data_IF_263557041223
#
_entry.id   IF_263557041223
#
_cell.length_a   1.000
_cell.length_b   1.000
_cell.length_c   1.000
_cell.angle_alpha   90.00
_cell.angle_beta   90.00
_cell.angle_gamma   90.00
#
_symmetry.space_group_name_H-M   'P 1'
#
loop_
_entity.id
_entity.type
_entity.pdbx_description
1 polymer ?
#
# COMPACT_ATOMS: atom_id res chain seq x y z
N UNK A 1 -15.19 -16.26 -20.90
CA UNK A 1 -14.33 -15.71 -22.22
C UNK A 1 -13.58 -14.54 -21.56
N UNK A 2 -12.21 -15.26 -21.66
CA UNK A 2 -11.29 -14.16 -21.12
C UNK A 2 -10.51 -13.23 -21.81
N UNK A 3 -11.35 -11.71 -21.62
CA UNK A 3 -10.79 -11.13 -22.35
C UNK A 3 -9.40 -10.69 -21.24
N UNK A 4 -8.46 -10.70 -21.96
CA UNK A 4 -7.06 -10.05 -22.38
C UNK A 4 -6.68 -8.69 -22.57
N UNK A 5 -7.62 -8.44 -21.10
CA UNK A 5 -7.07 -6.67 -21.28
C UNK A 5 -5.50 -6.16 -21.80
N UNK A 6 -5.86 -5.65 -22.98
CA UNK A 6 -4.37 -5.54 -23.70
C UNK A 6 -3.48 -4.32 -22.33
N UNK A 7 -2.35 -4.48 -22.20
CA UNK A 7 -1.50 -3.90 -21.51
C UNK A 7 -0.53 -2.67 -21.74
N UNK A 8 -0.41 -2.06 -22.84
CA UNK A 8 0.23 -0.89 -23.19
C UNK A 8 -0.17 0.34 -23.45
N UNK A 9 -0.54 0.71 -22.45
CA UNK A 9 0.00 1.98 -22.39
C UNK A 9 1.17 2.51 -21.66
N UNK A 10 1.86 3.01 -22.48
CA UNK A 10 2.85 3.68 -22.47
C UNK A 10 2.86 4.88 -21.32
N UNK A 11 3.60 4.89 -20.38
CA UNK A 11 4.01 5.73 -19.52
C UNK A 11 5.03 6.95 -20.15
N UNK A 12 4.26 7.97 -19.60
CA UNK A 12 5.51 9.36 -20.38
C UNK A 12 5.88 9.44 -19.07
N UNK A 13 7.08 10.08 -19.17
CA UNK A 13 8.28 10.18 -18.07
C UNK A 13 8.02 11.60 -16.95
N UNK A 14 6.84 11.44 -16.44
CA UNK A 14 6.75 12.64 -15.32
C UNK A 14 5.58 12.34 -15.06
N UNK A 15 4.40 11.66 -15.42
CA UNK A 15 2.65 11.81 -15.21
C UNK A 15 2.91 10.80 -13.84
N UNK A 16 1.25 10.55 -13.12
CA UNK A 16 0.80 10.07 -11.93
C UNK A 16 0.33 8.77 -13.05
N UNK A 17 1.14 7.46 -13.22
CA UNK A 17 0.24 6.48 -13.44
C UNK A 17 -0.77 6.21 -13.53
N UNK A 18 -1.59 5.64 -14.47
CA UNK A 18 -2.73 5.78 -14.51
C UNK A 18 -3.66 4.72 -13.21
N UNK A 19 -3.90 5.25 -11.71
CA UNK A 19 -5.00 4.53 -11.25
C UNK A 19 -4.05 3.25 -10.45
N UNK A 20 -3.17 3.14 -10.55
CA UNK A 20 -2.20 2.20 -9.34
C UNK A 20 -1.79 3.15 -7.98
N UNK A 21 -1.70 1.89 -7.09
CA UNK A 21 -2.28 2.55 -5.44
C UNK A 21 -1.03 1.80 -4.72
N UNK A 22 -0.22 1.83 -4.11
CA UNK A 22 1.39 0.84 -3.70
C UNK A 22 0.50 1.54 -1.89
N UNK A 23 0.22 0.11 -1.78
CA UNK A 23 0.01 -0.49 -0.10
C UNK A 23 0.79 -1.29 0.73
N UNK A 24 1.23 -1.08 1.60
CA UNK A 24 1.95 -1.44 2.55
C UNK A 24 1.48 -2.77 2.93
N UNK A 25 2.08 -4.33 2.99
CA UNK A 25 1.74 -5.65 3.39
C UNK A 25 0.94 -5.40 4.98
N UNK A 26 1.58 -4.50 6.02
CA UNK A 26 1.06 -4.37 7.22
C UNK A 26 -0.39 -3.89 7.53
N UNK A 27 -0.88 -2.92 6.17
CA UNK A 27 -2.20 -2.40 5.89
C UNK A 27 -3.10 -3.78 5.43
N UNK A 28 -2.86 -4.53 4.85
CA UNK A 28 -3.39 -5.58 4.11
C UNK A 28 -3.53 -6.84 5.20
N UNK A 29 -2.37 -7.11 6.11
CA UNK A 29 -3.00 -7.89 6.55
C UNK A 29 -4.44 -7.52 7.79
N UNK A 30 -4.19 -6.32 8.45
CA UNK A 30 -5.69 -6.10 9.31
C UNK A 30 -6.57 -5.31 8.77
N UNK A 31 -6.67 -5.08 7.53
CA UNK A 31 -7.46 -4.59 6.76
C UNK A 31 -7.98 -3.15 6.77
N UNK A 32 -6.82 -2.37 7.27
CA UNK A 32 -6.95 -1.10 7.29
C UNK A 32 -7.90 -0.40 6.11
N UNK A 33 -8.44 0.95 6.87
CA UNK A 33 -9.19 1.58 5.62
C UNK A 33 -8.23 2.32 4.68
N UNK A 34 -6.83 1.88 4.72
CA UNK A 34 -5.75 2.62 3.38
C UNK A 34 -6.35 1.50 2.58
N UNK A 35 -5.85 0.15 2.60
CA UNK A 35 -6.20 -0.70 1.85
C UNK A 35 -7.12 -1.07 1.53
N UNK A 36 -8.66 -1.15 2.15
CA UNK A 36 -9.91 -0.89 1.82
C UNK A 36 -9.99 0.24 0.82
N UNK A 37 -9.69 1.53 1.27
CA UNK A 37 -9.70 2.35 0.10
C UNK A 37 -9.00 2.41 -1.17
N UNK A 38 -7.37 1.60 -1.49
CA UNK A 38 -7.25 1.48 -2.66
C UNK A 38 -7.50 0.27 -2.93
N UNK A 39 -8.27 -0.71 -2.76
CA UNK A 39 -9.12 -1.65 -2.87
C UNK A 39 -10.27 -1.49 -3.96
N UNK A 40 -11.12 -0.48 -3.26
CA UNK A 40 -12.15 0.02 -4.14
C UNK A 40 -11.99 1.09 -5.25
N UNK A 41 -10.62 1.90 -5.08
CA UNK A 41 -10.75 2.52 -5.71
C UNK A 41 -9.67 2.40 -7.14
N UNK A 42 -8.38 1.63 -6.52
CA UNK A 42 -7.16 1.73 -7.43
C UNK A 42 -7.74 0.83 -8.63
N UNK A 43 -7.46 1.18 -9.86
CA UNK A 43 -7.59 0.47 -11.28
C UNK A 43 -6.47 -1.16 -10.93
N UNK A 44 -5.36 -1.00 -10.44
CA UNK A 44 -4.40 -1.95 -9.68
C UNK A 44 -4.12 -1.53 -8.24
N UNK A 45 -3.69 -2.83 -7.54
CA UNK A 45 -3.14 -2.29 -6.30
C UNK A 45 -1.75 -3.03 -6.09
N UNK A 46 -0.67 -2.45 -5.55
CA UNK A 46 0.57 -3.08 -5.94
C UNK A 46 1.16 -2.72 -4.58
N UNK A 47 1.46 -4.23 -3.80
CA UNK A 47 2.15 -4.27 -2.63
C UNK A 47 3.24 -5.11 -2.56
N UNK A 48 4.23 -5.33 -1.47
CA UNK A 48 5.48 -6.16 -1.09
C UNK A 48 4.50 -7.52 -0.34
N UNK A 49 4.55 -8.56 -1.54
CA UNK A 49 4.06 -9.79 -1.20
C UNK A 49 5.79 -10.37 -0.66
N UNK A 50 5.51 -10.97 1.01
CA UNK A 50 6.62 -11.42 1.77
C UNK A 50 7.01 -12.53 0.69
N UNK A 51 8.13 -12.92 0.37
CA UNK A 51 8.46 -14.77 -0.53
C UNK A 51 9.82 -14.40 -0.77
N UNK A 52 10.55 -15.81 -0.83
CA UNK A 52 11.53 -15.97 -0.63
C UNK A 52 12.67 -14.85 -1.83
N UNK A 53 13.55 -14.31 -1.68
CA UNK A 53 14.52 -13.05 -2.21
C UNK A 53 15.51 -13.73 -3.22
N UNK A 54 16.25 -14.56 -2.97
CA UNK A 54 16.78 -15.61 -3.93
C UNK A 54 15.98 -15.57 -5.85
N UNK A 55 16.64 -15.10 -6.49
CA UNK A 55 16.41 -15.29 -7.94
C UNK A 55 15.10 -14.53 -8.29
N UNK A 56 14.76 -13.52 -7.41
CA UNK A 56 13.47 -12.68 -7.29
C UNK A 56 13.59 -11.75 -8.30
N UNK A 57 14.55 -11.41 -8.76
CA UNK A 57 14.89 -9.90 -9.40
C UNK A 57 13.72 -9.52 -10.72
N UNK A 58 12.59 -8.89 -10.65
CA UNK A 58 11.99 -8.32 -11.67
C UNK A 58 10.85 -9.75 -12.50
N UNK A 59 11.17 -10.86 -11.43
CA UNK A 59 10.35 -12.11 -11.41
C UNK A 59 9.25 -12.81 -10.58
N UNK A 60 8.21 -13.01 -11.15
CA UNK A 60 7.09 -13.96 -10.41
C UNK A 60 8.18 -15.06 -9.44
N UNK A 61 7.76 -15.59 -8.09
CA UNK A 61 8.56 -16.31 -7.29
C UNK A 61 8.14 -17.70 -8.21
N UNK A 62 8.67 -18.49 -8.36
CA UNK A 62 8.63 -20.56 -8.75
C UNK A 62 7.94 -20.65 -8.08
N UNK A 63 7.06 -21.10 -8.47
CA UNK A 63 6.06 -22.22 -7.42
C UNK A 63 6.67 -23.27 -6.48
N UNK A 64 7.66 -24.08 -6.82
CA UNK A 64 8.34 -25.18 -5.97
C UNK A 64 9.13 -24.53 -4.87
N UNK A 65 9.94 -23.02 -5.42
CA UNK A 65 10.41 -22.48 -4.29
C UNK A 65 9.47 -21.68 -3.45
N UNK A 66 8.51 -21.78 -3.44
CA UNK A 66 7.15 -20.93 -2.92
C UNK A 66 7.14 -22.09 -1.92
N UNK A 67 6.98 -22.84 -2.35
CA UNK A 67 6.21 -24.71 -1.64
C UNK A 67 7.03 -25.15 -0.90
N UNK A 68 8.56 -24.89 -0.80
CA UNK A 68 9.38 -25.09 -0.38
C UNK A 68 9.46 -24.27 1.24
N UNK A 69 9.62 -22.80 0.62
CA UNK A 69 9.53 -21.83 1.81
C UNK A 69 8.09 -22.13 2.68
N UNK A 70 7.07 -22.44 2.35
CA UNK A 70 6.28 -22.54 2.50
C UNK A 70 5.75 -23.84 3.74
N UNK A 71 6.68 -24.77 3.50
CA UNK A 71 6.91 -25.78 4.31
C UNK A 71 7.46 -26.12 5.33
N UNK A 72 8.58 -24.83 5.14
CA UNK A 72 9.24 -25.11 6.54
C UNK A 72 9.16 -24.18 7.59
N UNK A 73 8.29 -22.81 7.13
CA UNK A 73 8.19 -21.88 8.28
C UNK A 73 6.38 -21.61 8.41
N UNK A 74 6.45 -22.17 9.94
CA UNK A 74 5.21 -21.93 10.37
C UNK A 74 5.04 -20.61 10.57
N UNK A 75 5.48 -19.75 10.69
CA UNK A 75 5.20 -18.06 11.16
C UNK A 75 4.42 -17.69 9.71
N UNK A 76 5.72 -18.26 8.64
CA UNK A 76 5.50 -17.88 7.26
C UNK A 76 3.86 -18.24 6.61
N UNK A 77 3.66 -19.62 6.59
CA UNK A 77 2.00 -20.08 6.50
C UNK A 77 1.18 -19.21 7.17
N UNK A 78 0.89 -18.75 8.17
CA UNK A 78 0.24 -18.21 9.38
C UNK A 78 0.16 -16.61 8.60
N UNK A 79 1.26 -16.00 8.14
CA UNK A 79 1.34 -14.68 7.59
C UNK A 79 0.67 -14.88 6.03
N UNK A 80 0.83 -15.87 4.98
CA UNK A 80 0.01 -16.59 4.29
C UNK A 80 -1.91 -16.87 4.41
N UNK A 81 -2.13 -17.14 5.75
CA UNK A 81 -3.00 -17.80 6.13
C UNK A 81 -3.88 -16.45 6.41
N UNK A 82 -3.60 -15.59 6.80
CA UNK A 82 -3.51 -14.55 7.59
C UNK A 82 -4.34 -13.57 6.27
N UNK A 83 -3.63 -13.65 4.88
CA UNK A 83 -3.86 -13.30 3.77
C UNK A 83 -4.69 -13.80 2.55
N UNK A 84 -5.73 -14.89 3.36
CA UNK A 84 -6.56 -16.16 2.15
C UNK A 84 -7.54 -15.29 1.50
N UNK A 85 -8.22 -13.91 2.71
CA UNK A 85 -9.29 -13.13 2.41
C UNK A 85 -9.05 -12.43 0.75
N UNK A 86 -7.91 -12.18 0.80
CA UNK A 86 -7.23 -11.18 0.07
C UNK A 86 -7.00 -12.33 -1.50
N UNK A 87 -6.87 -13.57 -1.41
CA UNK A 87 -6.77 -14.21 -2.70
C UNK A 87 -7.50 -13.71 -3.99
N UNK A 88 -9.33 -13.43 -4.19
CA UNK A 88 -9.79 -13.09 -4.79
C UNK A 88 -9.53 -12.01 -5.52
N UNK A 89 -8.96 -10.84 -4.89
CA UNK A 89 -8.37 -9.88 -5.39
C UNK A 89 -6.45 -9.99 -6.29
N UNK A 90 -6.08 -10.93 -5.85
CA UNK A 90 -4.54 -11.21 -6.31
C UNK A 90 -5.44 -12.43 -7.62
N UNK A 91 -6.39 -13.32 -7.21
CA UNK A 91 -6.66 -13.79 -8.98
C UNK A 91 -7.46 -13.11 -9.99
N UNK A 92 -8.07 -12.17 -9.65
CA UNK A 92 -8.59 -11.13 -10.38
C UNK A 92 -7.77 -10.26 -11.25
N UNK A 93 -6.13 -10.22 -10.66
CA UNK A 93 -5.11 -9.53 -10.99
C UNK A 93 -5.23 -7.97 -10.94
N UNK A 94 -6.29 -7.51 -9.67
CA UNK A 94 -6.43 -6.52 -8.86
C UNK A 94 -5.48 -6.08 -7.98
N UNK A 95 -4.72 -7.16 -7.07
CA UNK A 95 -3.43 -7.26 -6.20
C UNK A 95 -2.41 -7.55 -6.83
N UNK A 96 -1.15 -6.93 -7.45
CA UNK A 96 0.05 -7.54 -7.48
C UNK A 96 1.28 -7.30 -7.15
N UNK A 97 2.33 -8.25 -7.19
CA UNK A 97 3.65 -8.32 -6.32
C UNK A 97 4.55 -7.74 -7.32
N UNK A 98 4.40 -7.60 -8.83
CA UNK A 98 5.46 -7.08 -9.42
C UNK A 98 4.43 -6.10 -10.79
N UNK A 99 5.26 -5.17 -11.06
CA UNK A 99 4.34 -3.65 -11.64
C UNK A 99 5.41 -3.74 -12.42
N UNK A 100 4.95 -4.20 -14.16
CA UNK A 100 5.58 -3.68 -15.35
C UNK A 100 7.28 -4.26 -15.13
N UNK A 101 7.28 -5.92 -14.36
CA UNK A 101 8.11 -6.08 -14.47
C UNK A 101 9.76 -5.19 -12.94
N UNK A 102 8.60 -4.46 -12.59
CA UNK A 102 9.78 -4.32 -11.11
C UNK A 102 9.00 -5.01 -10.14
N UNK A 103 9.71 -5.12 -9.27
CA UNK A 103 9.24 -5.78 -7.63
C UNK A 103 9.45 -4.80 -6.64
N UNK A 104 9.08 -4.55 -5.80
CA UNK A 104 9.28 -3.59 -4.58
C UNK A 104 10.40 -3.87 -4.11
N UNK A 105 10.64 -4.89 -3.69
CA UNK A 105 11.45 -5.90 -2.77
C UNK A 105 13.33 -5.34 -3.09
N UNK A 106 13.43 -4.73 -4.77
CA UNK A 106 14.85 -4.28 -5.10
C UNK A 106 14.93 -2.96 -4.55
N UNK A 107 13.22 -1.80 -4.39
CA UNK A 107 13.92 -0.56 -3.49
C UNK A 107 13.54 -0.62 -2.12
N UNK A 108 13.81 -1.89 -1.75
CA UNK A 108 13.49 -2.34 0.34
C UNK A 108 15.24 -2.74 0.58
N UNK A 109 15.33 -3.47 -0.52
CA UNK A 109 17.10 -3.85 -0.54
C UNK A 109 17.70 -2.76 -0.87
N UNK A 110 17.64 -1.59 -1.36
CA UNK A 110 18.21 -0.75 -1.89
C UNK A 110 18.58 0.47 -0.87
N UNK A 111 17.16 0.55 0.03
CA UNK A 111 17.04 1.22 1.22
C UNK A 111 18.01 0.79 2.32
N UNK A 112 17.96 -0.89 2.56
CA UNK A 112 18.65 -1.43 3.47
C UNK A 112 20.19 -1.13 2.97
N UNK A 113 20.81 -0.92 2.18
CA UNK A 113 21.88 -0.75 1.68
C UNK A 113 22.40 0.89 2.12
N UNK A 114 21.91 1.68 1.75
CA UNK A 114 21.71 3.12 1.79
C UNK A 114 21.81 3.40 3.66
N UNK A 115 20.77 2.50 4.72
CA UNK A 115 20.87 2.74 5.74
C UNK A 115 22.06 2.35 6.19
N UNK A 116 23.24 1.58 6.02
CA UNK A 116 24.31 0.83 6.07
C UNK A 116 25.52 1.77 5.55
N UNK A 117 24.81 2.55 4.94
CA UNK A 117 26.28 3.25 4.26
C UNK A 117 26.36 4.99 4.36
N UNK A 118 25.05 5.67 4.61
CA UNK A 118 24.89 6.90 4.78
C UNK A 118 24.55 7.25 6.16
N UNK A 119 26.31 7.98 6.38
CA UNK A 119 25.81 8.56 8.20
C UNK A 119 24.96 9.41 8.65
N UNK A 120 24.14 10.14 7.76
CA UNK A 120 23.27 10.28 8.15
C UNK A 120 21.37 9.98 8.78
N UNK A 121 22.13 8.33 8.45
CA UNK A 121 20.85 7.53 8.65
C UNK A 121 21.62 6.72 9.97
N UNK A 122 22.86 6.69 10.62
CA UNK A 122 24.15 6.62 11.47
C UNK A 122 22.89 5.78 12.85
N UNK A 123 21.63 6.70 12.96
CA UNK A 123 20.88 6.55 14.35
C UNK A 123 19.77 5.50 14.09
N UNK A 124 19.58 4.90 12.63
CA UNK A 124 18.87 3.52 12.62
C UNK A 124 19.49 2.57 12.42
N UNK A 125 21.06 2.66 12.05
CA UNK A 125 21.61 1.14 11.90
C UNK A 125 21.61 0.18 13.19
N UNK A 126 21.48 1.10 14.35
CA UNK A 126 21.52 0.22 15.64
C UNK A 126 20.60 -1.13 15.58
N UNK A 127 19.32 -0.36 14.79
CA UNK A 127 17.91 -1.35 14.88
C UNK A 127 18.08 -2.44 13.56
N UNK A 128 18.93 -2.01 12.34
CA UNK A 128 19.00 -3.08 11.23
C UNK A 128 19.54 -4.45 11.88
N UNK A 129 19.23 -5.51 11.19
CA UNK A 129 19.87 -6.91 11.95
C UNK A 129 20.41 -7.36 10.45
N UNK A 130 22.02 -7.38 10.56
CA UNK A 130 23.07 -7.71 9.62
C UNK A 130 22.48 -9.26 8.93
N UNK A 131 22.13 -9.27 8.13
CA UNK A 131 21.79 -10.80 7.10
C UNK A 131 20.32 -11.19 7.20
N UNK A 132 19.67 -10.26 7.59
CA UNK A 132 17.93 -10.40 7.87
C UNK A 132 17.57 -10.56 6.15
N UNK A 133 17.74 -9.26 5.22
CA UNK A 133 17.81 -9.20 3.68
C UNK A 133 18.51 -10.58 3.25
N UNK A 134 19.34 -11.21 3.60
CA UNK A 134 20.33 -11.74 2.99
C UNK A 134 19.95 -13.26 2.05
N UNK A 135 19.23 -13.84 3.56
CA UNK A 135 18.45 -15.00 3.71
C UNK A 135 17.23 -15.33 3.63
N UNK A 136 16.70 -15.57 2.75
CA UNK A 136 15.31 -16.28 2.69
C UNK A 136 14.54 -16.53 3.55
N UNK A 137 14.93 -17.97 4.44
CA UNK A 137 14.04 -18.40 5.14
C UNK A 137 14.30 -17.09 7.08
N UNK A 138 15.74 -16.73 7.12
CA UNK A 138 15.60 -15.70 8.09
C UNK A 138 14.90 -14.35 7.57
N UNK A 139 14.96 -14.12 6.62
CA UNK A 139 13.58 -13.21 5.47
C UNK A 139 12.67 -13.07 5.97
N UNK A 140 11.92 -14.55 5.55
CA UNK A 140 10.58 -14.62 5.57
C UNK A 140 10.03 -15.00 7.24
N UNK A 141 10.74 -15.53 8.06
CA UNK A 141 10.29 -15.51 9.71
C UNK A 141 10.65 -14.34 9.75
N UNK A 142 11.54 -12.98 10.21
CA UNK A 142 11.53 -11.59 10.39
C UNK A 142 10.43 -11.14 9.88
N UNK A 143 9.89 -10.69 8.65
CA UNK A 143 9.26 -10.10 7.87
C UNK A 143 7.72 -10.35 8.18
N UNK A 144 7.45 -11.41 8.48
CA UNK A 144 6.31 -12.63 8.40
C UNK A 144 5.84 -12.40 9.89
N UNK A 145 6.98 -12.03 10.76
CA UNK A 145 6.61 -12.24 12.46
C UNK A 145 6.22 -10.41 12.62
N UNK A 146 6.79 -9.90 11.82
CA UNK A 146 6.42 -8.49 11.62
C UNK A 146 5.39 -7.77 11.86
N UNK A 147 4.95 -8.66 10.37
CA UNK A 147 3.86 -8.26 9.43
C UNK A 147 2.26 -8.55 10.57
N UNK A 148 2.47 -9.68 10.70
CA UNK A 148 1.37 -10.39 11.84
C UNK A 148 1.51 -9.67 13.39
N UNK A 149 2.17 -9.03 13.73
CA UNK A 149 2.31 -7.92 14.67
C UNK A 149 2.07 -6.39 14.48
N UNK A 150 1.86 -5.95 13.12
CA UNK A 150 1.94 -4.98 12.37
C UNK A 150 2.73 -3.97 12.71
N UNK A 151 3.97 -4.34 12.70
CA UNK A 151 5.14 -3.68 12.30
C UNK A 151 5.73 -3.23 13.54
N UNK A 152 6.15 -3.68 14.54
CA UNK A 152 6.91 -2.92 15.99
C UNK A 152 8.13 -3.43 15.54
N UNK A 153 8.78 -4.17 14.71
CA UNK A 153 10.73 -4.09 14.75
C UNK A 153 10.74 -3.00 13.63
N UNK A 154 11.33 -1.95 14.43
CA UNK A 154 11.92 -1.14 13.21
C UNK A 154 13.12 -1.15 12.11
N UNK A 155 13.84 -2.85 12.30
CA UNK A 155 15.19 -2.86 11.71
C UNK A 155 13.93 -3.95 10.19
N UNK A 156 12.65 -3.89 10.15
CA UNK A 156 12.18 -4.58 8.99
C UNK A 156 11.14 -3.60 8.51
N UNK A 157 10.34 -2.83 9.80
CA UNK A 157 9.09 -2.02 8.97
C UNK A 157 10.13 -0.85 8.08
N UNK A 158 11.12 0.17 8.96
CA UNK A 158 11.43 0.99 8.35
C UNK A 158 11.64 0.85 6.70
N UNK A 159 12.74 -0.35 6.53
CA UNK A 159 13.26 -0.56 5.03
C UNK A 159 12.01 -0.58 4.20
N UNK A 160 11.15 -1.08 4.22
CA UNK A 160 9.26 -1.94 4.33
C UNK A 160 8.89 -0.37 3.25
N UNK A 161 8.45 0.56 4.36
CA UNK A 161 7.95 1.76 3.87
C UNK A 161 8.76 2.56 2.88
N UNK A 162 9.86 2.61 3.75
CA UNK A 162 10.87 3.58 2.91
C UNK A 162 11.30 3.18 1.30
N UNK A 163 11.01 1.93 1.38
CA UNK A 163 10.92 0.89 -0.20
C UNK A 163 9.75 1.50 -0.75
N UNK A 164 8.45 1.08 -0.16
CA UNK A 164 7.50 1.26 -1.24
C UNK A 164 7.25 2.79 -1.46
N UNK A 165 7.86 3.65 -0.92
CA UNK A 165 8.08 5.23 -1.25
C UNK A 165 8.84 5.36 -2.08
N UNK A 166 10.07 4.74 -2.06
CA UNK A 166 10.78 5.04 -3.53
C UNK A 166 10.29 4.19 -4.56
N UNK A 167 9.70 3.24 -4.69
CA UNK A 167 9.03 2.01 -5.90
C UNK A 167 7.98 3.25 -6.24
N UNK A 168 6.92 3.95 -5.37
CA UNK A 168 6.10 4.40 -5.81
C UNK A 168 6.79 6.13 -6.61
N UNK A 169 7.48 6.56 -5.79
CA UNK A 169 7.86 7.77 -6.37
C UNK A 169 8.86 7.46 -7.98
N UNK A 170 9.42 6.55 -7.79
CA UNK A 170 10.39 6.33 -9.18
C UNK A 170 9.07 5.89 -10.43
N UNK A 171 8.37 5.57 -10.09
CA UNK A 171 6.81 5.38 -10.85
C UNK A 171 5.57 6.37 -11.24
N UNK A 172 5.97 7.22 -10.27
CA UNK A 172 5.09 8.45 -9.85
C UNK A 172 3.52 7.36 -9.53
N UNK A 173 3.65 6.50 -8.64
CA UNK A 173 2.35 5.93 -8.33
C UNK A 173 1.55 6.49 -6.98
N UNK A 174 0.53 6.39 -6.71
CA UNK A 174 -0.20 6.56 -5.37
C UNK A 174 0.49 5.98 -4.46
N UNK A 175 0.47 6.21 -2.94
CA UNK A 175 0.45 5.52 -1.70
C UNK A 175 -0.40 5.74 -1.06
N UNK A 176 -1.19 4.79 -0.29
CA UNK A 176 -2.00 4.55 0.42
C UNK A 176 -1.59 4.30 1.62
N UNK A 177 -2.06 5.18 2.77
CA UNK A 177 -1.43 4.78 3.97
C UNK A 177 -2.36 4.91 5.14
N UNK A 178 -2.74 4.86 6.27
CA UNK A 178 -3.06 4.85 7.70
C UNK A 178 -2.69 6.18 8.11
N UNK A 179 -3.86 6.89 9.05
CA UNK A 179 -3.91 8.04 9.61
C UNK A 179 -2.73 7.67 10.77
N UNK A 180 -1.80 8.61 10.71
CA UNK A 180 -0.37 8.63 11.39
C UNK A 180 -0.98 8.06 13.06
N UNK A 181 -0.48 7.22 13.94
CA UNK A 181 -0.79 6.66 14.99
C UNK A 181 0.70 7.14 15.85
N UNK A 182 1.62 6.78 15.58
CA UNK A 182 3.20 6.66 16.18
C UNK A 182 3.26 8.03 15.88
N UNK A 183 4.65 8.34 17.07
CA UNK A 183 5.04 9.73 16.82
C UNK A 183 6.11 9.57 15.60
N UNK A 184 6.72 9.23 15.10
CA UNK A 184 7.24 8.99 13.91
C UNK A 184 6.36 9.09 12.51
N UNK A 185 5.44 8.67 12.69
CA UNK A 185 4.46 9.03 11.63
C UNK A 185 3.65 10.08 12.10
N UNK A 186 3.44 10.73 13.00
CA UNK A 186 2.75 12.34 13.09
C UNK A 186 4.11 13.55 12.71
N UNK A 187 5.57 13.16 12.92
CA UNK A 187 6.40 13.53 12.04
C UNK A 187 6.50 13.56 11.15
N UNK A 188 6.60 13.04 10.15
CA UNK A 188 6.11 12.44 9.25
C UNK A 188 5.41 13.09 8.51
N UNK A 189 4.15 13.05 8.86
CA UNK A 189 2.78 14.09 8.00
C UNK A 189 3.32 15.46 8.07
N UNK A 190 3.99 15.90 9.37
CA UNK A 190 4.64 17.61 9.28
C UNK A 190 5.28 17.56 8.04
N UNK A 191 6.49 16.86 7.53
CA UNK A 191 7.47 16.99 6.34
C UNK A 191 6.30 17.50 5.07
N UNK A 192 5.02 16.67 5.00
CA UNK A 192 4.19 16.61 3.80
C UNK A 192 3.70 18.46 3.67
N UNK A 193 3.17 18.57 2.38
CA UNK A 193 2.56 19.42 1.87
C UNK A 193 0.75 18.98 1.80
N UNK A 194 0.31 19.45 1.94
CA UNK A 194 -1.42 18.93 1.79
C UNK A 194 -1.97 19.55 0.88
N UNK A 195 -2.66 18.76 -0.48
CA UNK A 195 -2.83 18.70 -1.72
C UNK A 195 -4.48 19.43 -1.52
N UNK A 196 -4.92 18.00 -1.05
CA UNK A 196 -6.55 17.90 -1.02
C UNK A 196 -7.39 17.34 0.30
N UNK A 197 -8.33 17.08 0.28
CA UNK A 197 -8.88 16.44 1.24
C UNK A 197 -10.39 16.30 1.06
N UNK A 198 -11.35 14.93 1.02
CA UNK A 198 -12.25 14.63 0.73
C UNK A 198 -12.72 13.33 1.58
N UNK A 199 -14.34 13.63 1.93
CA UNK A 199 -15.00 12.15 2.38
C UNK A 199 -15.55 11.45 1.52
N UNK A 200 -15.39 10.05 1.79
CA UNK A 200 -15.98 9.03 0.88
C UNK A 200 -16.44 8.32 1.71
N UNK A 201 -17.20 7.28 1.34
CA UNK A 201 -17.78 6.21 1.63
C UNK A 201 -17.27 5.00 1.14
N UNK A 202 -17.19 3.98 2.10
CA UNK A 202 -16.16 2.74 1.92
C UNK A 202 -16.87 1.03 2.53
N UNK A 203 -16.49 0.46 2.14
CA UNK A 203 -16.46 -0.66 2.68
C UNK A 203 -15.29 -1.06 3.46
N UNK A 204 -15.27 -0.95 5.00
CA UNK A 204 -14.36 -0.85 5.86
C UNK A 204 -14.24 -2.48 5.94
N UNK A 205 -15.16 -3.66 6.11
CA UNK A 205 -14.95 -4.81 6.49
C UNK A 205 -15.65 -5.78 5.62
N UNK A 206 -15.63 -6.57 5.04
CA UNK A 206 -15.99 -7.66 4.00
C UNK A 206 -15.05 -8.36 3.39
N UNK A 207 -15.94 -9.76 2.66
CA UNK A 207 -14.86 -10.23 1.71
C UNK A 207 -14.36 -9.74 0.51
N UNK A 208 -13.58 -10.44 -0.40
CA UNK A 208 -12.57 -9.81 -1.21
C UNK A 208 -13.98 -9.83 -2.48
N UNK A 209 -14.49 -10.78 -2.42
CA UNK A 209 -15.73 -10.86 -3.93
C UNK A 209 -16.56 -9.55 -3.53
N UNK A 210 -17.20 -9.16 -2.22
CA UNK A 210 -17.64 -7.59 -2.09
C UNK A 210 -16.68 -6.46 -2.03
N UNK A 211 -15.26 -6.42 -2.47
CA UNK A 211 -15.09 -5.14 -2.62
C UNK A 211 -14.49 -5.17 -4.02
N UNK A 212 -14.97 -6.52 -4.59
CA UNK A 212 -14.66 -6.90 -6.14
C UNK A 212 -16.37 -6.33 -7.03
N UNK A 213 -17.68 -6.56 -5.89
CA UNK A 213 -18.60 -6.31 -6.82
C UNK A 213 -18.58 -4.91 -6.74
N UNK A 214 -18.52 -4.39 -5.33
CA UNK A 214 -18.66 -2.93 -5.36
C UNK A 214 -17.41 -2.41 -6.07
N UNK A 215 -16.62 -2.78 -6.69
CA UNK A 215 -15.55 -1.98 -7.73
C UNK A 215 -16.87 -1.91 -9.05
N UNK A 216 -17.27 -3.49 -9.22
CA UNK A 216 -18.06 -3.38 -10.33
C UNK A 216 -19.11 -2.41 -10.71
N UNK A 217 -20.17 -1.98 -9.64
CA UNK A 217 -21.37 -1.45 -9.17
C UNK A 217 -20.91 0.28 -9.57
N UNK A 218 -19.83 0.84 -8.76
CA UNK A 218 -19.73 1.70 -9.02
C UNK A 218 -18.24 2.26 -9.71
N UNK A 219 -17.77 1.78 -11.22
CA UNK A 219 -16.82 1.57 -11.62
C UNK A 219 -16.44 3.17 -12.74
N UNK A 220 -17.54 3.35 -13.34
CA UNK A 220 -17.84 4.82 -13.58
C UNK A 220 -17.16 5.75 -12.67
N UNK A 221 -17.79 6.17 -11.43
CA UNK A 221 -17.60 6.79 -10.22
C UNK A 221 -16.60 6.81 -9.72
N UNK A 222 -15.93 5.61 -9.65
CA UNK A 222 -14.63 4.83 -8.93
C UNK A 222 -13.49 6.00 -10.14
N UNK A 223 -13.57 5.53 -11.23
CA UNK A 223 -12.46 5.86 -12.37
C UNK A 223 -12.79 7.45 -11.96
N UNK A 224 -14.24 8.32 -12.21
CA UNK A 224 -13.72 9.59 -12.11
C UNK A 224 -13.28 10.30 -11.16
N UNK A 225 -13.55 9.40 -9.67
CA UNK A 225 -12.15 9.98 -8.43
C UNK A 225 -10.82 10.16 -8.64
N UNK A 226 -10.76 8.89 -8.92
CA UNK A 226 -9.20 8.30 -8.81
C UNK A 226 -9.04 9.65 -10.14
N UNK A 227 -9.21 9.65 -11.31
CA UNK A 227 -8.80 10.37 -12.41
C UNK A 227 -9.00 12.30 -11.80
N UNK A 228 -9.79 12.41 -10.65
CA UNK A 228 -9.76 14.08 -9.89
C UNK A 228 -8.49 13.73 -9.29
N UNK A 229 -8.56 12.80 -8.47
CA UNK A 229 -7.22 13.00 -7.38
C UNK A 229 -6.16 12.52 -8.02
N UNK A 230 -5.92 11.92 -9.27
CA UNK A 230 -4.61 12.58 -9.76
C UNK A 230 -4.21 14.01 -10.15
N UNK A 231 -5.22 14.58 -10.94
CA UNK A 231 -5.14 15.90 -11.29
C UNK A 231 -4.73 16.86 -10.08
N UNK A 232 -5.62 16.27 -8.90
CA UNK A 232 -5.21 17.07 -7.62
C UNK A 232 -4.02 17.34 -7.76
N UNK A 233 -3.44 16.23 -7.11
CA UNK A 233 -1.90 16.30 -7.75
C UNK A 233 -0.93 16.75 -8.94
N UNK A 234 -1.54 16.77 -9.66
CA UNK A 234 -0.89 17.03 -10.90
C UNK A 234 -0.78 18.70 -11.29
N UNK A 235 -1.98 19.01 -10.94
CA UNK A 235 -2.52 20.78 -11.76
C UNK A 235 -3.67 21.35 -10.90
N UNK A 236 -3.76 20.57 -9.80
CA UNK A 236 -4.82 21.41 -8.59
C UNK A 236 -5.71 21.08 -8.75
N UNK A 237 -6.47 20.12 -9.76
CA UNK A 237 -8.07 19.73 -10.08
C UNK A 237 -8.33 19.37 -8.70
N UNK A 238 -9.78 20.31 -8.26
CA UNK A 238 -10.47 19.77 -6.99
C UNK A 238 -11.30 18.39 -7.16
N UNK A 239 -10.56 17.83 -5.90
CA UNK A 239 -11.69 16.20 -6.31
C UNK A 239 -12.77 16.44 -5.79
N UNK A 240 -13.30 17.33 -4.60
CA UNK A 240 -14.75 17.29 -4.12
C UNK A 240 -16.00 16.95 -4.71
N UNK A 241 -15.83 17.51 -6.15
CA UNK A 241 -17.15 17.38 -7.33
C UNK A 241 -17.15 16.03 -7.48
N UNK A 242 -16.10 15.17 -7.96
CA UNK A 242 -16.25 13.47 -8.16
C UNK A 242 -16.05 12.28 -6.70
N UNK A 243 -15.79 13.39 -5.63
CA UNK A 243 -16.14 12.50 -4.84
C UNK A 243 -17.36 12.38 -3.61
N UNK A 244 -18.28 13.15 -4.11
CA UNK A 244 -19.56 13.66 -3.91
C UNK A 244 -19.89 12.55 -5.18
N UNK A 245 -20.14 12.78 -6.40
CA UNK A 245 -20.50 11.79 -7.10
C UNK A 245 -20.44 10.02 -6.85
N UNK A 246 -19.08 9.85 -6.48
CA UNK A 246 -18.77 8.65 -5.65
C UNK A 246 -20.02 8.39 -4.72
N UNK A 247 -20.06 8.81 -3.57
CA UNK A 247 -20.07 9.13 -2.48
C UNK A 247 -22.30 8.67 -3.02
N UNK A 248 -22.66 9.61 -3.73
CA UNK A 248 -24.35 9.26 -4.61
C UNK A 248 -24.28 8.06 -4.74
N UNK A 249 -23.39 7.35 -5.30
CA UNK A 249 -23.55 6.08 -6.42
C UNK A 249 -23.18 5.10 -5.32
N UNK A 250 -22.19 5.15 -4.61
CA UNK A 250 -22.47 4.25 -3.37
C UNK A 250 -23.36 4.28 -2.17
N UNK A 251 -24.15 5.04 -2.19
CA UNK A 251 -25.90 5.45 -1.23
C UNK A 251 -26.60 4.18 -2.03
N UNK A 252 -26.83 4.70 -3.14
CA UNK A 252 -27.73 4.21 -4.38
C UNK A 252 -27.23 2.71 -4.43
N UNK A 253 -26.39 2.29 -4.51
CA UNK A 253 -25.74 1.03 -4.66
C UNK A 253 -25.59 0.17 -3.04
N UNK A 254 -25.81 0.79 -2.19
CA UNK A 254 -25.55 0.40 -0.62
C UNK A 254 -26.12 -0.95 -0.41
N UNK A 255 -27.29 -0.83 -0.77
CA UNK A 255 -28.34 -2.23 -0.46
C UNK A 255 -27.75 -3.34 -1.20
N UNK A 256 -27.11 -3.63 -2.22
CA UNK A 256 -26.71 -4.36 -3.20
C UNK A 256 -25.25 -4.79 -2.69
N UNK A 257 -24.43 -3.56 -2.05
CA UNK A 257 -23.14 -4.02 -1.46
C UNK A 257 -23.16 -4.64 -0.18
N UNK A 258 -24.20 -4.46 0.40
CA UNK A 258 -24.74 -4.74 1.52
C UNK A 258 -25.43 -5.91 1.84
N UNK A 259 -25.78 -6.78 0.90
CA UNK A 259 -26.69 -7.52 1.03
C UNK A 259 -26.24 -8.61 1.53
N UNK A 260 -26.84 -9.25 2.40
CA UNK A 260 -26.24 -10.43 3.63
C UNK A 260 -25.80 -11.57 2.55
N UNK A 261 -24.76 -12.43 2.69
CA UNK A 261 -24.70 -13.79 2.46
C UNK A 261 -25.43 -15.11 2.03
N UNK A 262 -25.78 -15.61 1.22
CA UNK A 262 -26.54 -16.08 0.43
C UNK A 262 -26.71 -17.46 1.90
N UNK A 263 -27.87 -18.30 1.86
CA UNK A 263 -27.50 -18.90 2.81
C UNK A 263 -26.91 -20.09 2.63
N UNK A 264 -26.00 -20.46 2.09
CA UNK A 264 -25.02 -21.22 1.46
C UNK A 264 -23.74 -20.84 1.78
N UNK A 265 -23.35 -19.26 2.07
CA UNK A 265 -22.25 -18.36 2.34
C UNK A 265 -22.38 -18.31 4.02
N UNK A 266 -22.53 -18.99 5.16
CA UNK A 266 -22.66 -18.64 6.40
C UNK A 266 -21.49 -18.24 6.95
N UNK A 267 -20.57 -18.52 6.72
CA UNK A 267 -19.22 -18.32 7.08
C UNK A 267 -18.52 -17.02 6.78
N UNK A 268 -19.24 -16.15 5.79
CA UNK A 268 -19.16 -14.95 4.75
C UNK A 268 -19.09 -13.62 6.06
N UNK A 269 -18.01 -13.05 5.99
CA UNK A 269 -17.93 -11.71 6.99
C UNK A 269 -19.28 -10.95 6.42
N UNK A 270 -19.94 -10.08 7.69
CA UNK A 270 -20.44 -9.53 7.72
C UNK A 270 -20.05 -7.88 6.65
N UNK A 271 -20.71 -7.11 5.59
CA UNK A 271 -19.92 -5.78 5.26
C UNK A 271 -20.60 -5.10 6.53
N UNK A 272 -19.06 -4.26 6.69
CA UNK A 272 -19.04 -2.85 7.12
C UNK A 272 -19.33 -1.77 6.25
N UNK A 273 -19.88 -1.05 6.55
CA UNK A 273 -19.61 0.37 5.37
C UNK A 273 -19.16 1.58 6.67
N UNK A 274 -18.50 2.33 6.13
CA UNK A 274 -18.38 3.88 6.99
C UNK A 274 -17.59 4.78 6.13
N UNK A 275 -17.70 6.50 6.69
CA UNK A 275 -16.90 7.30 5.72
C UNK A 275 -15.53 7.45 6.16
N UNK A 276 -14.98 7.68 5.03
CA UNK A 276 -12.86 7.92 5.20
C UNK A 276 -13.03 9.21 4.83
N UNK A 277 -12.23 9.74 5.46
CA UNK A 277 -11.41 10.88 5.08
C UNK A 277 -10.09 10.59 4.23
N UNK A 278 -10.09 11.19 3.63
CA UNK A 278 -9.14 11.03 2.24
C UNK A 278 -8.04 12.16 2.02
N UNK A 279 -7.22 12.25 2.46
CA UNK A 279 -6.22 13.48 2.16
C UNK A 279 -5.06 12.94 1.31
N UNK A 280 -4.84 14.14 0.53
CA UNK A 280 -4.12 13.97 -0.08
C UNK A 280 -2.58 14.80 -0.27
N UNK A 281 -1.50 14.49 -0.08
CA UNK A 281 -0.12 14.65 0.76
C UNK A 281 0.55 14.70 -0.22
N UNK A 282 1.60 15.71 -0.33
CA UNK A 282 2.97 15.55 -1.01
C UNK A 282 4.32 15.08 -0.17
N UNK A 283 4.57 14.05 0.30
CA UNK A 283 5.68 13.70 1.26
C UNK A 283 7.51 13.67 -0.03
N UNK A 284 8.21 14.06 0.83
CA UNK A 284 9.46 13.64 0.16
C UNK A 284 9.50 12.32 0.42
N UNK A 285 10.35 11.57 -0.51
CA UNK A 285 11.01 10.30 -0.61
C UNK A 285 11.61 9.40 0.48
N UNK A 286 12.21 10.53 1.10
CA UNK A 286 12.80 9.56 2.17
C UNK A 286 12.00 10.46 3.75
N UNK A 287 11.05 10.61 3.49
CA UNK A 287 10.17 11.14 4.48
C UNK A 287 10.20 10.28 5.80
N UNK A 288 10.07 8.75 5.65
CA UNK A 288 10.08 7.58 6.88
C UNK A 288 11.55 7.66 6.80
N UNK A 289 12.16 8.00 6.20
CA UNK A 289 13.65 7.79 6.73
C UNK A 289 14.34 8.96 8.02
N UNK A 290 14.06 10.13 7.35
CA UNK A 290 13.79 11.35 7.70
C UNK A 290 13.28 11.45 9.48
N UNK A 291 11.79 10.77 9.57
CA UNK A 291 11.34 10.76 10.53
C UNK A 291 11.42 9.95 11.40
N UNK A 292 12.10 8.19 11.17
CA UNK A 292 12.55 7.56 11.84
C UNK A 292 14.19 7.67 12.62
N UNK A 293 14.79 8.70 11.44
CA UNK A 293 15.95 8.92 12.95
C UNK A 293 15.84 9.89 13.64
N UNK A 294 14.77 11.09 13.71
CA UNK A 294 14.23 11.77 14.30
C UNK A 294 13.94 11.39 15.55
N UNK A 295 12.75 10.23 15.29
CA UNK A 295 12.34 9.36 16.46
C UNK A 295 13.38 8.46 17.07
N UNK A 296 14.36 8.10 16.73
CA UNK A 296 15.62 7.45 16.98
C UNK A 296 16.70 8.76 18.17
N UNK A 297 16.52 9.93 17.78
CA UNK A 297 17.13 10.54 18.83
C UNK A 297 17.89 11.32 17.97
N UNK A 298 18.41 10.63 16.87
CA UNK A 298 19.15 11.41 15.75
C UNK A 298 19.08 13.07 15.45
N UNK A 299 20.28 13.60 14.87
CA UNK A 299 20.39 14.89 14.44
C UNK A 299 20.04 14.63 12.70
N UNK A 300 18.59 14.65 12.33
CA UNK A 300 18.50 15.08 10.80
C UNK A 300 19.19 16.19 10.51
N UNK A 301 19.99 16.11 9.23
CA UNK A 301 20.44 17.41 8.44
C UNK A 301 19.59 18.35 7.67
N UNK A 302 18.99 19.17 7.28
CA UNK A 302 17.93 19.74 6.73
C UNK A 302 17.69 19.24 5.59
N UNK A 303 16.31 18.79 4.95
CA UNK A 303 16.69 17.91 3.58
C UNK A 303 16.77 19.72 2.88
N UNK A 304 17.60 19.33 1.78
CA UNK A 304 17.63 20.05 0.82
C UNK A 304 16.39 19.97 0.26
N UNK A 305 15.62 21.48 0.17
CA UNK A 305 14.42 21.89 -0.65
C UNK A 305 14.48 21.01 -2.02
N UNK A 306 15.36 21.51 -2.90
CA UNK A 306 15.51 21.03 -4.04
C UNK A 306 15.89 19.45 -5.12
N UNK A 307 16.07 18.38 -3.90
CA UNK A 307 17.13 17.49 -4.54
C UNK A 307 16.04 16.00 -5.19
N UNK A 308 14.75 15.71 -4.96
CA UNK A 308 14.49 14.46 -4.91
C UNK A 308 12.82 14.57 -5.24
N UNK A 309 12.50 14.12 -5.80
CA UNK A 309 10.81 14.39 -6.95
C UNK A 309 9.97 13.54 -5.08
N UNK A 310 8.72 14.03 -4.69
CA UNK A 310 7.95 13.96 -4.00
C UNK A 310 7.11 12.42 -4.17
N UNK A 311 6.67 11.62 -3.33
CA UNK A 311 5.65 10.70 -3.20
C UNK A 311 4.05 11.51 -2.89
N UNK A 312 3.26 10.96 -3.48
CA UNK A 312 2.03 11.29 -3.99
C UNK A 312 1.50 10.39 -2.56
N UNK A 313 0.68 10.60 -2.07
CA UNK A 313 0.35 9.80 -0.48
C UNK A 313 -1.02 10.21 -0.39
N UNK A 314 -1.95 9.16 -0.36
CA UNK A 314 -3.02 9.34 0.34
C UNK A 314 -3.27 9.06 1.81
N UNK A 315 -3.48 9.68 2.49
CA UNK A 315 -3.82 9.69 4.31
C UNK A 315 -5.22 9.27 4.67
N UNK A 316 -5.62 7.82 5.11
CA UNK A 316 -6.76 7.60 5.10
C UNK A 316 -7.45 7.44 6.61
N UNK A 317 -8.52 7.60 6.91
CA UNK A 317 -8.84 7.91 8.24
C UNK A 317 -10.43 7.49 8.66
N UNK A 318 -10.51 6.93 8.93
CA UNK A 318 -12.23 6.78 9.31
C UNK A 318 -12.67 7.54 9.92
N UNK A 319 -14.00 8.53 9.48
CA UNK A 319 -14.70 9.29 10.35
C UNK A 319 -16.20 8.84 11.55
N UNK A 320 -15.66 9.27 12.33
CA UNK A 320 -16.86 8.87 13.55
C UNK A 320 -16.82 7.91 14.37
N UNK A 321 -14.98 7.38 14.22
CA UNK A 321 -14.88 6.29 15.31
C UNK A 321 -14.66 6.89 16.50
#
# INVERSE_FOLDING_TARGET
>A
MTARVDQTARLGPAGIGPGTIVVSPYHITTREPASMVAFQLADRVTTLLLAPIADRVGVAVDPETFRRAFSRSGVYRRYLDSWAWARPLFDEGLVVSVLDGADPVEDVLGVCARIASDASLDALTRFMRPGVFKDDRVYLQAASADVLKAGPDPGVSIPIAAGLDAFAAARGLLVARSAPASVAQKAETRLGRRVFRVTIPVVLQGSADRVLLARVLLDEARRDLLAAIAGAFENGTDPRTAAARYAARFEAERGEICSPPAPHEEDEVRVVTGEVSVEGVVLPVDAVLISSVSAAGGRVASPGRDAGGGVHTLIVRIVGG
#
